data_IF_271217164707
#
_entry.id   IF_271217164707
#
_cell.length_a   1.000
_cell.length_b   1.000
_cell.length_c   1.000
_cell.angle_alpha   90.00
_cell.angle_beta   90.00
_cell.angle_gamma   90.00
#
_symmetry.space_group_name_H-M   'P 1'
#
loop_
_entity.id
_entity.type
_entity.pdbx_description
1 polymer ?
#
# COMPACT_ATOMS: atom_id res chain seq x y z
N UNK A 1 0.82 35.58 1.03
CA UNK A 1 1.25 34.12 0.51
C UNK A 1 1.53 33.60 1.94
N UNK A 2 0.07 32.52 2.06
CA UNK A 2 -0.05 31.90 3.48
C UNK A 2 0.60 30.62 3.67
N UNK A 3 1.70 30.34 4.36
CA UNK A 3 2.28 29.35 4.48
C UNK A 3 1.40 28.46 4.76
N UNK A 4 0.92 27.31 4.28
CA UNK A 4 -0.10 26.10 4.12
C UNK A 4 0.19 25.63 5.97
N UNK A 5 -0.60 25.57 6.78
CA UNK A 5 -0.39 24.95 8.03
C UNK A 5 -0.31 23.25 8.17
N UNK A 6 0.61 22.96 8.38
CA UNK A 6 0.70 21.64 8.90
C UNK A 6 -1.18 20.98 8.70
N UNK A 7 -1.34 20.40 8.19
CA UNK A 7 -2.99 19.93 7.94
C UNK A 7 -2.90 18.72 8.77
N UNK A 8 -3.32 18.58 9.72
CA UNK A 8 -3.42 17.60 10.46
C UNK A 8 -4.62 16.70 10.29
N UNK A 9 -4.35 15.48 9.17
CA UNK A 9 -5.71 14.46 8.77
C UNK A 9 -5.98 13.36 9.66
N UNK A 10 -6.88 12.98 10.47
CA UNK A 10 -7.44 11.87 11.01
C UNK A 10 -7.07 10.65 10.23
N UNK A 11 -7.08 10.19 10.50
CA UNK A 11 -6.42 8.40 10.07
C UNK A 11 -6.61 6.74 10.73
N UNK A 12 -7.50 6.43 10.62
CA UNK A 12 -6.96 4.73 11.13
C UNK A 12 -5.87 4.20 11.02
N UNK A 13 -5.22 3.13 11.55
CA UNK A 13 -4.04 2.57 11.70
C UNK A 13 -3.72 2.25 9.93
N UNK A 14 -4.73 1.31 9.53
CA UNK A 14 -4.61 1.02 8.23
C UNK A 14 -4.07 1.77 7.24
N UNK A 15 -4.77 3.28 7.19
CA UNK A 15 -4.81 4.65 6.13
C UNK A 15 -3.58 4.80 6.49
N UNK A 16 -3.12 5.23 8.28
CA UNK A 16 -1.34 5.47 8.22
C UNK A 16 -0.56 4.57 7.37
N UNK A 17 -0.65 3.46 8.10
CA UNK A 17 0.11 2.36 6.90
C UNK A 17 -0.21 2.04 5.41
N UNK A 18 -1.54 2.45 4.59
CA UNK A 18 -1.05 2.78 3.31
C UNK A 18 -0.03 3.98 2.98
N UNK A 19 -0.29 4.97 3.69
CA UNK A 19 0.05 6.38 3.71
C UNK A 19 1.88 5.96 3.63
N UNK A 20 2.38 5.47 4.74
CA UNK A 20 3.78 5.27 4.84
C UNK A 20 4.18 4.18 3.66
N UNK A 21 3.54 3.35 3.36
CA UNK A 21 4.26 2.85 2.11
C UNK A 21 3.90 3.52 0.80
N UNK A 22 3.21 4.37 0.61
CA UNK A 22 3.30 5.22 -0.45
C UNK A 22 4.34 5.88 -0.25
N UNK A 23 4.82 6.35 0.86
CA UNK A 23 5.80 7.91 1.09
C UNK A 23 7.15 6.95 1.21
N UNK A 24 7.63 5.90 1.32
CA UNK A 24 8.17 5.28 1.22
C UNK A 24 8.96 4.57 -0.47
N UNK A 25 7.69 5.17 -0.86
CA UNK A 25 7.99 4.54 -2.63
C UNK A 25 7.80 3.06 -3.19
N UNK A 26 6.37 2.18 -2.39
CA UNK A 26 6.69 0.87 -2.54
C UNK A 26 5.84 1.33 -4.50
N UNK A 27 6.49 0.02 -5.06
CA UNK A 27 5.95 0.43 -6.39
C UNK A 27 4.78 -1.02 -6.25
N UNK A 28 4.78 -2.28 -5.72
CA UNK A 28 3.90 -3.19 -5.38
C UNK A 28 2.94 -3.29 -4.10
N UNK A 29 2.16 -3.87 -4.36
CA UNK A 29 1.17 -4.17 -3.23
C UNK A 29 0.26 -5.32 -3.18
N UNK A 30 0.75 -7.07 -2.84
CA UNK A 30 0.20 -8.11 -2.68
C UNK A 30 -1.02 -8.46 -1.25
N UNK A 31 -1.84 -8.68 -1.86
CA UNK A 31 -2.58 -9.32 -0.45
C UNK A 31 -3.86 -10.07 -0.54
N UNK A 32 -4.01 -10.83 0.09
CA UNK A 32 -5.44 -11.99 0.41
C UNK A 32 -6.60 -10.79 1.15
N UNK A 33 -7.77 -10.59 1.00
CA UNK A 33 -8.79 -9.83 1.65
C UNK A 33 -8.83 -11.17 3.34
N UNK A 34 -8.73 -10.25 4.49
CA UNK A 34 -8.62 -10.46 5.23
C UNK A 34 -8.86 -9.50 6.65
N UNK A 35 -9.81 -9.41 7.18
CA UNK A 35 -9.94 -8.31 8.67
C UNK A 35 -9.00 -8.78 9.80
N UNK A 36 -8.14 -7.67 10.31
CA UNK A 36 -8.08 -6.44 9.98
C UNK A 36 -7.58 -5.86 8.91
N UNK A 37 -6.52 -6.44 8.28
CA UNK A 37 -5.92 -5.33 7.37
C UNK A 37 -6.41 -5.20 5.76
N UNK A 38 -7.81 -5.55 5.43
CA UNK A 38 -8.12 -5.62 4.19
C UNK A 38 -7.98 -3.99 4.16
N UNK A 39 -8.10 -2.86 4.91
CA UNK A 39 -8.46 -1.49 4.28
C UNK A 39 -7.22 -0.59 3.97
N UNK A 40 -5.44 -1.44 4.51
CA UNK A 40 -5.09 -1.02 3.57
C UNK A 40 -5.09 -1.34 2.15
N UNK A 41 -4.63 -2.03 1.86
CA UNK A 41 -4.82 -2.82 0.32
C UNK A 41 -5.93 -2.03 -0.09
N UNK A 42 -7.05 -1.99 0.21
CA UNK A 42 -8.18 -1.04 -0.34
C UNK A 42 -8.11 0.42 -0.68
N UNK A 43 -7.50 0.95 0.32
CA UNK A 43 -6.60 2.07 0.58
C UNK A 43 -5.54 2.35 -0.39
N UNK A 44 -5.02 1.85 -0.80
CA UNK A 44 -3.90 1.34 -2.39
C UNK A 44 -4.44 1.06 -3.20
N UNK A 45 -5.26 0.42 -3.53
CA UNK A 45 -6.57 0.23 -4.64
C UNK A 45 -6.80 1.38 -5.03
N UNK A 46 -7.10 2.75 -4.49
CA UNK A 46 -7.85 3.75 -4.45
C UNK A 46 -6.42 5.02 -5.08
N UNK A 47 -5.42 4.83 -4.69
CA UNK A 47 -4.41 5.63 -4.98
C UNK A 47 -3.91 5.17 -6.14
N UNK A 48 -4.04 4.06 -6.33
CA UNK A 48 -2.92 3.20 -7.11
C UNK A 48 -2.51 4.01 -8.56
N UNK A 49 -3.30 4.70 -9.15
CA UNK A 49 -3.25 5.33 -10.63
C UNK A 49 -2.67 6.80 -10.43
N UNK A 50 -2.75 7.54 -9.27
CA UNK A 50 -2.38 8.35 -8.87
C UNK A 50 -0.89 8.66 -8.56
N UNK A 51 -0.37 7.28 -7.78
CA UNK A 51 0.94 6.79 -7.37
C UNK A 51 1.87 5.89 -8.31
N UNK A 52 1.58 5.71 -9.67
CA UNK A 52 2.03 4.61 -10.28
C UNK A 52 2.55 3.25 -9.45
N UNK A 53 1.53 2.80 -8.42
CA UNK A 53 1.47 1.57 -8.05
C UNK A 53 0.73 0.51 -8.45
N UNK A 54 1.33 -1.04 -8.33
CA UNK A 54 0.51 -2.18 -8.99
C UNK A 54 -0.07 -2.34 -7.44
N UNK A 55 -1.49 -2.84 -7.34
CA UNK A 55 -2.32 -3.26 -6.35
C UNK A 55 -2.94 -4.71 -7.02
N UNK A 56 -2.62 -5.70 -6.42
CA UNK A 56 -3.91 -6.75 -6.42
C UNK A 56 -4.23 -7.73 -5.18
N UNK A 57 -5.63 -8.34 -5.28
CA UNK A 57 -5.96 -9.58 -4.65
C UNK A 57 -5.39 -10.37 -5.13
N UNK A 58 -4.81 -11.72 -4.17
CA UNK A 58 -3.67 -12.66 -4.39
C UNK A 58 -4.75 -13.47 -4.60
N UNK A 59 -4.62 -15.10 -4.79
CA UNK A 59 -5.52 -15.87 -4.45
C UNK A 59 -5.65 -16.48 -2.90
N UNK A 60 -4.31 -16.57 -2.05
CA UNK A 60 -4.17 -16.77 -0.79
C UNK A 60 -2.39 -15.81 -0.46
N UNK A 61 -2.81 -16.09 1.17
CA UNK A 61 -1.75 -15.14 1.90
C UNK A 61 0.07 -15.77 1.28
N UNK A 62 -0.43 -16.97 0.49
CA UNK A 62 1.21 -17.83 0.14
C UNK A 62 1.81 -17.42 -1.00
N UNK A 63 0.30 -16.83 -1.63
CA UNK A 63 0.58 -16.43 -3.37
C UNK A 63 1.12 -14.88 -3.30
N UNK A 64 0.43 -14.42 -2.05
CA UNK A 64 0.78 -12.62 -1.94
C UNK A 64 2.39 -12.75 -1.35
N UNK A 65 3.12 -13.12 -0.44
CA UNK A 65 4.14 -13.73 0.10
C UNK A 65 5.06 -13.47 -1.23
N UNK A 66 4.51 -15.14 -1.76
CA UNK A 66 5.88 -15.35 -3.18
C UNK A 66 5.69 -14.47 -3.60
N UNK A 67 4.73 -13.42 -4.40
CA UNK A 67 5.03 -12.15 -5.51
C UNK A 67 5.25 -11.40 -4.55
N UNK A 68 4.90 -11.00 -3.54
CA UNK A 68 5.54 -9.88 -3.01
C UNK A 68 7.86 -9.80 -3.02
N UNK A 69 8.17 -11.49 -2.37
CA UNK A 69 9.22 -11.64 -2.22
C UNK A 69 9.78 -11.11 -3.67
N UNK A 70 9.05 -12.02 -5.11
CA UNK A 70 9.55 -11.99 -6.32
C UNK A 70 9.79 -10.46 -7.00
N UNK A 71 8.80 -9.14 -6.69
CA UNK A 71 8.74 -8.09 -6.56
C UNK A 71 10.23 -7.04 -6.02
N UNK A 72 10.40 -7.95 -4.84
CA UNK A 72 11.87 -7.62 -4.02
C UNK A 72 12.78 -7.91 -4.50
N UNK A 73 12.80 -9.21 -4.74
CA UNK A 73 14.16 -9.61 -5.31
C UNK A 73 14.41 -8.84 -7.04
N UNK A 74 13.66 -8.58 -8.25
CA UNK A 74 13.40 -7.42 -8.79
C UNK A 74 13.83 -6.01 -8.76
N UNK A 75 14.46 -5.96 -7.30
CA UNK A 75 14.48 -4.42 -6.88
C UNK A 75 13.54 -3.20 -6.54
N UNK A 76 12.60 -3.87 -6.20
CA UNK A 76 11.33 -3.22 -6.39
C UNK A 76 10.62 -3.34 -5.07
N UNK A 77 10.61 -2.12 -4.44
CA UNK A 77 10.29 -2.32 -2.63
C UNK A 77 8.15 -2.62 -3.07
N UNK A 78 8.05 -3.88 -2.09
CA UNK A 78 6.49 -4.31 -2.07
C UNK A 78 6.37 -4.44 -0.58
N UNK A 79 4.92 -4.78 -0.53
CA UNK A 79 4.10 -5.25 0.77
C UNK A 79 3.15 -6.17 0.64
#
# INVERSE_FOLDING_TARGET
>A
MVKSGLRNKMMSGNEAIARGALEAGIGFCFSYPGTPSTEITTTLMKTANEHDIYVEWSVNEKVALEAAAGASWAGIPAI
#
